data_IF_916583983959
#
_entry.id   IF_916583983959
#
_cell.length_a   1.000
_cell.length_b   1.000
_cell.length_c   1.000
_cell.angle_alpha   90.00
_cell.angle_beta   90.00
_cell.angle_gamma   90.00
#
_symmetry.space_group_name_H-M   'P 1'
#
loop_
_entity.id
_entity.type
_entity.pdbx_description
1 polymer ?
#
# COMPACT_ATOMS: atom_id res chain seq x y z
N UNK A 1 35.66 -28.03 -86.15
CA UNK A 1 35.38 -26.89 -87.22
C UNK A 1 36.07 -25.44 -86.76
N UNK A 2 37.15 -25.17 -86.90
CA UNK A 2 37.34 -23.67 -87.14
C UNK A 2 37.60 -23.04 -85.86
N UNK A 3 38.31 -22.93 -85.34
CA UNK A 3 39.75 -21.44 -85.54
C UNK A 3 39.51 -20.17 -84.97
N UNK A 4 40.34 -19.84 -84.16
CA UNK A 4 40.30 -17.93 -83.69
C UNK A 4 40.33 -17.05 -84.86
N UNK A 5 39.96 -16.26 -83.96
CA UNK A 5 40.69 -14.85 -83.44
C UNK A 5 40.33 -14.35 -82.92
N UNK A 6 40.31 -13.43 -82.22
CA UNK A 6 41.69 -12.85 -81.56
C UNK A 6 41.16 -11.20 -81.45
N UNK A 7 41.47 -10.55 -80.37
CA UNK A 7 41.76 -9.06 -80.22
C UNK A 7 41.46 -8.67 -78.54
N UNK A 8 42.39 -8.21 -78.05
CA UNK A 8 43.06 -7.17 -77.12
C UNK A 8 42.35 -6.01 -76.30
N UNK A 9 42.13 -6.21 -75.41
CA UNK A 9 41.99 -4.90 -74.14
C UNK A 9 40.59 -3.72 -73.99
N UNK A 10 40.29 -3.92 -72.72
CA UNK A 10 40.44 -3.13 -71.74
C UNK A 10 40.27 -3.42 -70.44
N UNK A 11 41.50 -3.12 -69.52
CA UNK A 11 40.70 -3.39 -67.70
C UNK A 11 39.82 -2.08 -67.18
N UNK A 12 38.69 -2.41 -66.92
CA UNK A 12 37.92 -1.38 -66.40
C UNK A 12 38.29 -1.87 -64.83
N UNK A 13 38.81 -1.55 -63.71
CA UNK A 13 38.53 -1.16 -62.41
C UNK A 13 37.18 -1.11 -62.06
N UNK A 14 36.42 -1.83 -61.60
CA UNK A 14 35.03 -1.37 -60.95
C UNK A 14 35.50 -1.25 -59.16
N UNK A 15 35.68 -0.44 -58.61
CA UNK A 15 35.76 -0.39 -57.35
C UNK A 15 34.00 -0.37 -56.84
N UNK A 16 34.15 -1.87 -56.40
CA UNK A 16 32.81 -2.04 -55.27
C UNK A 16 32.91 -1.02 -53.96
N UNK A 17 32.12 0.05 -53.73
CA UNK A 17 32.55 0.55 -52.42
C UNK A 17 31.15 -0.29 -51.85
N UNK A 18 31.56 -1.02 -50.60
CA UNK A 18 30.55 -1.51 -49.62
C UNK A 18 30.98 -0.63 -48.82
N UNK A 19 29.73 -0.01 -48.38
CA UNK A 19 29.06 0.75 -47.57
C UNK A 19 28.83 -0.13 -46.26
N UNK A 20 29.47 0.07 -45.37
CA UNK A 20 29.12 -0.70 -43.85
C UNK A 20 28.18 -0.04 -43.53
N UNK A 21 26.52 -0.25 -43.59
CA UNK A 21 26.13 0.80 -42.81
C UNK A 21 25.65 0.16 -41.03
N UNK A 22 26.91 1.03 -40.21
CA UNK A 22 26.40 0.34 -39.02
C UNK A 22 25.96 0.79 -37.69
N UNK A 23 24.62 0.27 -37.82
CA UNK A 23 23.60 0.13 -37.34
C UNK A 23 24.18 0.58 -35.33
N UNK A 24 24.06 1.56 -35.14
CA UNK A 24 24.23 2.24 -33.63
C UNK A 24 22.71 2.07 -33.05
N UNK A 25 23.17 0.89 -32.13
CA UNK A 25 21.95 0.70 -31.39
C UNK A 25 21.92 1.22 -30.50
N UNK A 26 21.20 2.38 -30.14
CA UNK A 26 21.29 4.02 -29.10
C UNK A 26 20.29 3.25 -27.96
N UNK A 27 21.20 2.76 -27.32
CA UNK A 27 20.68 2.30 -26.05
C UNK A 27 20.21 3.58 -25.05
N UNK A 28 18.97 4.18 -25.52
CA UNK A 28 18.03 5.25 -24.75
C UNK A 28 18.23 5.06 -22.88
N UNK A 29 19.29 5.60 -22.29
CA UNK A 29 19.20 5.95 -21.18
C UNK A 29 18.06 6.39 -20.54
N UNK A 30 17.05 5.87 -19.84
CA UNK A 30 16.29 6.92 -19.02
C UNK A 30 16.50 8.25 -18.78
N UNK A 31 15.63 8.87 -19.66
CA UNK A 31 15.77 10.32 -19.21
C UNK A 31 15.10 10.30 -17.43
N UNK A 32 16.20 10.79 -16.70
CA UNK A 32 15.97 12.00 -15.56
C UNK A 32 15.06 12.48 -15.51
N UNK A 33 13.64 12.45 -15.18
CA UNK A 33 12.83 13.30 -15.09
C UNK A 33 13.48 14.40 -13.87
N UNK A 34 13.15 15.81 -14.44
CA UNK A 34 14.03 16.64 -13.74
C UNK A 34 13.76 17.23 -12.05
N UNK A 35 13.11 16.51 -11.13
CA UNK A 35 12.78 16.83 -9.99
C UNK A 35 12.45 15.70 -8.91
N UNK A 36 12.73 14.09 -9.07
CA UNK A 36 12.14 13.39 -8.40
C UNK A 36 13.78 12.45 -7.73
N UNK A 37 13.68 12.96 -6.81
CA UNK A 37 14.60 12.47 -5.29
C UNK A 37 14.50 10.83 -5.48
N UNK A 38 13.54 9.85 -5.61
CA UNK A 38 13.56 8.59 -5.27
C UNK A 38 12.25 8.38 -6.20
N UNK A 39 12.93 8.24 -7.66
CA UNK A 39 11.83 8.11 -9.02
C UNK A 39 11.80 6.17 -8.97
N UNK A 40 10.70 6.13 -9.08
CA UNK A 40 10.60 4.73 -9.56
C UNK A 40 10.96 4.29 -10.87
N UNK A 41 11.44 2.75 -11.03
CA UNK A 41 11.14 1.55 -9.46
C UNK A 41 12.72 2.11 -8.73
N UNK A 42 12.38 1.66 -7.20
CA UNK A 42 13.98 2.22 -6.81
C UNK A 42 14.37 1.10 -5.96
N UNK A 43 13.92 -0.30 -6.16
CA UNK A 43 15.09 -1.43 -5.83
C UNK A 43 15.48 -1.33 -4.59
N UNK A 44 14.74 -1.41 -3.56
CA UNK A 44 15.27 -1.05 -2.48
C UNK A 44 15.18 -2.84 -2.02
N UNK A 45 16.24 -2.74 -0.80
CA UNK A 45 16.82 -4.27 -0.16
C UNK A 45 16.33 -3.86 0.80
N UNK A 46 15.31 -4.29 0.98
CA UNK A 46 14.52 -4.95 2.19
C UNK A 46 15.78 -5.54 3.68
N UNK A 47 15.78 -5.41 4.93
CA UNK A 47 16.43 -5.90 5.61
C UNK A 47 16.10 -7.06 6.64
N UNK A 48 15.24 -7.95 6.28
CA UNK A 48 14.71 -9.35 6.22
C UNK A 48 13.87 -9.84 4.86
N UNK A 49 14.04 -10.90 4.94
CA UNK A 49 12.67 -11.71 4.10
C UNK A 49 13.11 -12.03 2.77
N UNK A 50 12.34 -12.49 1.82
CA UNK A 50 12.82 -12.40 0.47
C UNK A 50 11.66 -11.48 -0.49
N UNK A 51 11.80 -11.63 -1.71
CA UNK A 51 11.59 -10.71 -2.73
C UNK A 51 11.44 -12.10 -3.89
N UNK A 52 9.76 -12.35 -4.44
CA UNK A 52 9.63 -12.99 -5.63
C UNK A 52 10.56 -13.47 -6.47
N UNK A 53 10.64 -14.31 -6.84
CA UNK A 53 11.78 -15.12 -7.83
C UNK A 53 11.59 -14.53 -9.32
N UNK A 54 10.77 -13.79 -9.36
CA UNK A 54 10.97 -13.19 -10.87
C UNK A 54 11.50 -11.98 -11.36
N UNK A 55 11.95 -12.20 -12.34
CA UNK A 55 13.48 -11.05 -12.98
C UNK A 55 12.82 -9.70 -12.29
N UNK A 56 13.60 -8.85 -11.75
CA UNK A 56 13.74 -7.19 -11.34
C UNK A 56 12.66 -6.56 -12.54
N UNK A 57 13.40 -7.28 -13.91
CA UNK A 57 12.73 -6.50 -15.13
C UNK A 57 10.90 -6.60 -14.74
N UNK A 58 10.54 -8.15 -14.71
CA UNK A 58 8.87 -8.75 -14.74
C UNK A 58 8.56 -8.27 -13.56
N UNK A 59 8.84 -7.70 -12.25
CA UNK A 59 8.05 -7.14 -10.79
C UNK A 59 7.76 -5.63 -11.17
N UNK A 60 9.18 -4.96 -11.66
CA UNK A 60 8.87 -3.58 -12.06
C UNK A 60 7.63 -3.41 -13.64
N UNK A 61 7.90 -4.08 -14.08
CA UNK A 61 6.60 -4.36 -15.80
C UNK A 61 4.93 -4.76 -15.18
N UNK A 62 5.07 -5.63 -13.70
CA UNK A 62 3.92 -5.80 -13.17
C UNK A 62 3.44 -4.60 -12.40
N UNK A 63 4.27 -3.85 -11.73
CA UNK A 63 3.77 -2.63 -10.62
C UNK A 63 3.20 -1.37 -11.90
N UNK A 64 4.21 -1.26 -13.10
CA UNK A 64 3.64 -0.55 -13.58
C UNK A 64 2.41 -1.06 -14.40
N UNK A 65 2.06 -1.99 -14.97
CA UNK A 65 0.81 -2.74 -15.29
C UNK A 65 -0.20 -2.20 -14.54
N UNK A 66 -0.32 -2.41 -13.31
CA UNK A 66 -1.19 -2.30 -12.18
C UNK A 66 -1.69 -1.08 -11.91
N UNK A 67 -0.58 -0.09 -12.00
CA UNK A 67 -0.81 1.66 -11.45
C UNK A 67 -1.24 1.82 -13.23
N UNK A 68 -0.85 1.90 -14.10
CA UNK A 68 -1.78 2.42 -14.81
C UNK A 68 -3.24 1.95 -15.20
N UNK A 69 -3.33 0.25 -14.91
CA UNK A 69 -4.88 0.30 -14.44
C UNK A 69 -5.75 0.65 -13.47
N UNK A 70 -5.03 1.11 -12.27
CA UNK A 70 -5.52 1.64 -11.18
C UNK A 70 -6.19 2.69 -10.98
N UNK A 71 -4.92 3.85 -11.47
CA UNK A 71 -5.02 5.17 -11.76
C UNK A 71 -5.79 5.46 -13.06
N UNK A 72 -6.25 4.54 -14.21
CA UNK A 72 -7.10 5.22 -15.04
C UNK A 72 -8.74 4.77 -14.54
N UNK A 73 -8.61 3.72 -13.64
CA UNK A 73 -10.26 3.35 -12.62
C UNK A 73 -10.19 4.30 -12.01
N UNK A 74 -9.35 4.48 -10.92
CA UNK A 74 -9.80 5.15 -9.46
C UNK A 74 -9.45 6.61 -9.11
N UNK A 75 -7.97 6.91 -10.25
CA UNK A 75 -7.72 8.30 -9.81
C UNK A 75 -8.08 9.22 -10.76
N UNK A 76 -8.94 10.20 -10.41
CA UNK A 76 -9.66 11.31 -11.47
C UNK A 76 -9.92 12.57 -10.54
N UNK A 77 -9.75 13.49 -11.43
CA UNK A 77 -10.20 15.05 -11.15
C UNK A 77 -11.29 15.05 -10.87
N UNK A 78 -11.80 15.80 -9.38
CA UNK A 78 -12.95 15.92 -9.15
C UNK A 78 -12.58 17.38 -7.90
N UNK A 79 -13.87 17.53 -7.21
CA UNK A 79 -13.37 18.81 -6.28
C UNK A 79 -12.74 20.11 -6.52
N UNK A 80 -12.44 20.39 -7.44
CA UNK A 80 -11.15 21.10 -7.91
C UNK A 80 -9.89 20.61 -7.83
N UNK A 81 -9.71 19.07 -7.55
CA UNK A 81 -8.45 18.73 -7.05
C UNK A 81 -8.45 17.35 -8.08
N UNK A 82 -7.98 16.34 -7.49
CA UNK A 82 -7.79 15.18 -7.18
C UNK A 82 -8.59 14.33 -6.32
N UNK A 83 -9.05 12.86 -6.61
CA UNK A 83 -9.45 12.71 -5.76
C UNK A 83 -9.46 10.37 -6.24
N UNK A 84 -9.39 9.63 -5.46
CA UNK A 84 -9.31 8.27 -5.80
C UNK A 84 -10.94 7.74 -5.65
N UNK A 85 -11.25 7.05 -6.62
CA UNK A 85 -12.76 6.99 -6.35
C UNK A 85 -12.85 5.33 -5.85
N UNK A 86 -14.01 5.34 -4.60
CA UNK A 86 -13.95 4.56 -3.78
C UNK A 86 -15.01 4.03 -3.96
N UNK A 87 -15.28 3.01 -5.25
CA UNK A 87 -16.45 2.62 -6.19
C UNK A 87 -17.24 1.26 -4.90
N UNK A 88 -18.91 2.02 -4.96
CA UNK A 88 -19.41 1.64 -3.58
C UNK A 88 -19.60 2.14 -2.38
N UNK A 89 -18.66 3.13 -1.85
CA UNK A 89 -17.94 3.32 -0.45
C UNK A 89 -18.43 5.10 -0.24
N UNK A 90 -18.46 5.82 -1.61
CA UNK A 90 -18.95 7.23 -1.60
C UNK A 90 -19.76 7.31 -3.00
N UNK A 91 -20.96 8.20 -2.59
CA UNK A 91 -21.61 8.77 -3.67
C UNK A 91 -20.81 9.79 -4.51
N UNK A 92 -21.65 9.94 -5.89
CA UNK A 92 -21.41 10.50 -7.07
C UNK A 92 -20.05 10.47 -7.46
N UNK A 93 -19.15 9.29 -7.70
CA UNK A 93 -18.00 8.46 -7.67
C UNK A 93 -16.97 9.64 -6.51
N UNK A 94 -17.30 9.37 -5.54
CA UNK A 94 -16.16 10.27 -4.39
C UNK A 94 -15.75 9.29 -3.94
N UNK A 95 -15.01 9.90 -3.01
CA UNK A 95 -14.19 9.52 -1.95
C UNK A 95 -14.04 8.96 -0.18
N UNK A 96 -13.34 7.95 0.39
CA UNK A 96 -13.65 7.52 1.56
C UNK A 96 -12.11 8.66 1.80
N UNK A 97 -11.86 9.09 2.94
CA UNK A 97 -10.22 8.96 3.86
C UNK A 97 -9.47 8.30 4.01
N UNK A 98 -9.51 6.53 3.95
CA UNK A 98 -9.12 5.36 3.86
C UNK A 98 -8.20 5.83 1.92
N UNK A 99 -9.43 5.22 0.77
CA UNK A 99 -9.50 5.71 -0.45
C UNK A 99 -8.14 6.95 -0.99
N UNK A 100 -8.06 7.97 -0.41
CA UNK A 100 -7.72 9.37 -0.62
C UNK A 100 -6.31 9.27 -0.28
N UNK A 101 -6.14 8.65 0.97
CA UNK A 101 -4.36 8.11 1.38
C UNK A 101 -4.02 6.98 0.83
N UNK A 102 -4.51 5.81 0.47
CA UNK A 102 -3.70 5.09 -0.51
C UNK A 102 -3.28 5.94 -1.23
N UNK A 103 -4.05 6.95 -2.37
CA UNK A 103 -3.85 7.55 -3.61
C UNK A 103 -2.64 8.51 -3.16
N UNK A 104 -2.36 9.00 -2.02
CA UNK A 104 -1.11 9.69 -1.27
C UNK A 104 -0.21 9.13 -0.96
N UNK A 105 -0.35 7.87 -1.09
CA UNK A 105 0.71 6.65 -0.77
C UNK A 105 1.25 6.07 -1.87
N UNK A 106 0.64 5.98 -3.44
CA UNK A 106 0.65 5.26 -4.58
C UNK A 106 1.84 6.26 -5.52
N UNK A 107 0.57 7.38 -5.39
CA UNK A 107 1.05 8.39 -6.37
C UNK A 107 2.70 9.05 -6.33
N UNK A 108 3.40 9.37 -4.91
CA UNK A 108 4.73 9.69 -4.75
C UNK A 108 5.53 8.34 -5.02
N UNK A 109 5.09 7.16 -4.90
CA UNK A 109 5.79 6.33 -4.69
C UNK A 109 6.26 5.59 -6.38
N UNK A 110 5.15 6.63 -7.18
CA UNK A 110 5.48 6.03 -8.95
C UNK A 110 5.81 7.22 -9.69
N UNK A 111 5.76 8.06 -8.71
CA UNK A 111 7.13 9.21 -9.36
C UNK A 111 7.75 8.82 -10.36
N UNK A 112 8.38 9.50 -11.34
CA UNK A 112 9.70 9.43 -12.12
C UNK A 112 9.04 8.33 -13.20
N UNK A 113 8.65 7.46 -13.04
CA UNK A 113 7.29 6.42 -13.72
C UNK A 113 6.50 7.70 -14.35
N UNK A 114 5.15 8.13 -13.81
CA UNK A 114 4.11 9.22 -13.47
C UNK A 114 4.84 10.31 -13.65
N UNK A 115 5.15 10.74 -14.73
CA UNK A 115 5.57 12.45 -14.83
C UNK A 115 4.33 13.53 -14.96
N UNK A 116 3.19 12.76 -14.34
CA UNK A 116 2.21 14.10 -13.86
C UNK A 116 2.10 13.68 -11.96
N UNK A 117 2.56 12.90 -11.66
CA UNK A 117 2.64 12.18 -10.12
C UNK A 117 2.53 13.45 -9.44
N UNK A 118 3.33 14.38 -9.28
CA UNK A 118 3.79 15.86 -8.29
C UNK A 118 1.93 16.86 -8.70
N UNK A 119 1.60 16.46 -10.08
CA UNK A 119 0.63 17.48 -9.60
C UNK A 119 -0.78 17.04 -9.55
N UNK A 120 -0.62 15.51 -9.32
CA UNK A 120 -1.67 14.70 -8.94
C UNK A 120 -1.75 14.51 -7.49
N UNK A 121 -0.85 14.62 -7.13
CA UNK A 121 -0.31 14.65 -5.47
C UNK A 121 -0.71 15.97 -4.37
N UNK A 122 -0.22 16.85 -5.42
CA UNK A 122 -0.37 18.06 -5.38
C UNK A 122 -2.53 18.59 -5.42
N UNK A 123 -3.23 17.80 -6.48
CA UNK A 123 -4.13 17.59 -6.26
C UNK A 123 -5.15 16.84 -5.15
N UNK A 124 -4.64 15.91 -4.63
CA UNK A 124 -5.19 14.99 -3.79
C UNK A 124 -4.78 15.39 -2.62
N UNK A 125 -3.86 16.20 -2.59
CA UNK A 125 -3.53 17.02 -1.13
C UNK A 125 -4.50 18.36 -1.18
N UNK A 126 -4.76 18.86 -2.27
CA UNK A 126 -6.03 19.77 -2.84
C UNK A 126 -7.43 19.60 -2.03
N UNK A 127 -7.67 18.30 -2.40
CA UNK A 127 -8.82 17.71 -1.74
C UNK A 127 -8.97 17.58 -0.06
N UNK A 128 -8.12 16.85 0.13
CA UNK A 128 -7.68 16.67 1.99
C UNK A 128 -7.90 18.69 2.39
N UNK A 129 -7.25 19.17 1.90
CA UNK A 129 -7.11 20.71 2.75
C UNK A 129 -8.70 21.14 2.65
N UNK A 130 -9.72 21.19 1.62
CA UNK A 130 -10.66 21.78 1.36
C UNK A 130 -11.72 20.80 2.15
N UNK A 131 -11.62 19.47 2.48
CA UNK A 131 -12.54 19.00 3.30
C UNK A 131 -11.99 18.27 4.54
N UNK A 132 -11.58 19.44 5.33
CA UNK A 132 -11.39 19.00 6.69
C UNK A 132 -12.49 18.81 7.46
N UNK A 133 -12.80 18.10 8.71
CA UNK A 133 -13.63 17.95 9.92
C UNK A 133 -12.96 18.93 10.76
N UNK A 134 -13.60 19.06 12.39
CA UNK A 134 -13.60 20.54 13.28
C UNK A 134 -12.14 20.45 13.99
N UNK A 135 -11.36 18.75 13.75
CA UNK A 135 -10.31 18.83 14.33
C UNK A 135 -9.24 19.17 13.54
N UNK A 136 -9.54 19.17 12.51
CA UNK A 136 -8.35 19.73 11.00
C UNK A 136 -8.60 17.91 10.43
N UNK A 137 -8.57 17.05 10.86
CA UNK A 137 -8.36 15.91 9.51
C UNK A 137 -9.48 15.87 8.88
N UNK A 138 -8.89 14.58 7.70
CA UNK A 138 -9.88 14.56 6.76
C UNK A 138 -11.09 14.35 6.90
N UNK A 139 -12.28 14.61 6.50
CA UNK A 139 -13.68 14.17 6.60
C UNK A 139 -13.98 12.85 5.87
N UNK A 140 -14.15 11.87 6.49
CA UNK A 140 -13.89 10.22 6.16
C UNK A 140 -14.76 9.89 4.70
N UNK A 141 -15.42 10.69 4.56
CA UNK A 141 -16.54 10.35 3.21
C UNK A 141 -16.97 11.70 2.24
N UNK A 142 -16.58 11.73 1.03
CA UNK A 142 -16.66 12.79 0.20
C UNK A 142 -17.90 12.42 -0.76
N UNK A 143 -18.74 13.16 -1.32
CA UNK A 143 -19.56 12.78 -2.39
C UNK A 143 -18.78 13.45 -3.97
N UNK A 144 -18.93 12.86 -4.97
CA UNK A 144 -17.45 13.17 -6.06
C UNK A 144 -18.18 14.10 -7.01
N UNK A 145 -19.66 14.44 -6.64
CA UNK A 145 -20.09 15.23 -7.49
C UNK A 145 -20.80 16.71 -7.02
N UNK A 146 -20.77 16.62 -5.41
CA UNK A 146 -21.70 18.09 -4.94
C UNK A 146 -20.52 17.86 -3.98
N UNK A 147 -19.22 17.81 -3.79
CA UNK A 147 -18.08 18.16 -2.96
C UNK A 147 -18.60 18.26 -1.48
N UNK A 148 -19.38 17.77 -0.90
CA UNK A 148 -20.21 17.44 0.22
C UNK A 148 -19.46 16.27 1.12
N UNK A 149 -19.55 16.57 2.22
CA UNK A 149 -19.46 15.67 3.77
C UNK A 149 -20.78 14.22 3.11
N UNK A 150 -20.55 13.26 2.77
CA UNK A 150 -21.14 12.06 2.43
C UNK A 150 -21.79 10.93 3.43
N UNK A 151 -21.72 11.67 4.66
CA UNK A 151 -22.29 10.93 5.64
C UNK A 151 -23.30 11.27 6.45
N UNK A 152 -24.02 10.75 7.46
CA UNK A 152 -24.94 11.51 8.61
C UNK A 152 -24.31 12.11 9.64
N UNK A 153 -25.33 13.41 10.33
CA UNK A 153 -24.06 13.35 11.62
C UNK A 153 -23.01 15.13 11.44
N UNK A 154 -22.15 15.16 12.05
CA UNK A 154 -21.08 16.24 12.33
C UNK A 154 -19.97 15.65 11.42
N UNK A 155 -19.11 16.16 10.52
CA UNK A 155 -18.07 15.51 9.63
C UNK A 155 -17.26 15.33 11.36
N UNK A 156 -16.79 13.90 10.34
CA UNK A 156 -15.54 12.89 11.37
C UNK A 156 -14.09 12.68 10.89
N UNK A 157 -13.53 11.63 11.30
CA UNK A 157 -12.52 11.41 10.54
C UNK A 157 -12.24 9.67 10.78
N UNK A 158 -11.76 9.18 9.59
CA UNK A 158 -11.14 7.95 10.13
C UNK A 158 -9.45 7.85 10.20
N UNK A 159 -9.06 6.92 11.35
CA UNK A 159 -7.85 6.83 11.55
C UNK A 159 -6.73 6.65 10.36
N UNK A 160 -7.38 5.34 9.58
CA UNK A 160 -6.24 4.77 8.72
C UNK A 160 -6.15 5.98 7.73
N UNK A 161 -6.90 6.18 7.32
CA UNK A 161 -7.21 7.68 6.21
C UNK A 161 -6.50 8.57 6.71
N UNK A 162 -6.29 9.18 7.95
CA UNK A 162 -5.19 10.17 8.63
C UNK A 162 -3.78 9.71 8.67
N UNK A 163 -3.57 8.24 9.10
CA UNK A 163 -2.61 7.96 8.55
C UNK A 163 -1.90 7.85 7.92
N UNK A 164 -2.35 7.01 6.25
CA UNK A 164 -1.71 7.28 5.22
C UNK A 164 -1.35 8.71 4.91
N UNK A 165 -2.37 9.79 5.04
CA UNK A 165 -2.30 11.00 4.41
C UNK A 165 -1.77 11.49 5.15
N UNK A 166 -0.73 11.11 6.20
CA UNK A 166 0.28 11.62 6.91
C UNK A 166 1.79 11.56 6.43
N UNK A 167 1.92 9.78 5.97
CA UNK A 167 3.12 9.49 5.38
C UNK A 167 2.95 9.43 4.08
N UNK A 168 1.99 10.01 3.14
CA UNK A 168 1.95 10.62 1.95
C UNK A 168 2.35 11.67 1.92
N UNK A 169 2.33 12.46 2.75
CA UNK A 169 2.53 13.77 2.79
C UNK A 169 4.36 13.90 2.93
N UNK A 170 4.77 13.26 4.01
CA UNK A 170 6.43 12.36 4.36
C UNK A 170 7.10 12.22 3.01
N UNK A 171 6.07 11.09 2.29
CA UNK A 171 7.28 10.57 0.93
C UNK A 171 6.56 11.80 0.09
N UNK A 172 5.69 12.66 -0.34
CA UNK A 172 6.06 14.06 -1.06
C UNK A 172 7.33 14.84 -0.62
N UNK A 173 7.20 15.18 0.71
CA UNK A 173 8.36 16.16 1.09
C UNK A 173 9.78 15.19 0.27
N UNK A 174 9.73 13.74 0.60
CA UNK A 174 11.10 13.39 0.41
C UNK A 174 11.41 13.26 -0.67
N UNK A 175 10.14 13.25 -1.60
CA UNK A 175 10.14 12.95 -3.45
C UNK A 175 10.34 14.34 -3.96
N UNK A 176 9.84 15.92 -3.68
CA UNK A 176 9.71 16.75 -4.11
C UNK A 176 10.37 17.83 -3.27
N UNK A 177 10.48 17.61 -1.73
CA UNK A 177 10.44 18.97 -0.77
C UNK A 177 9.18 19.54 -0.93
N UNK A 178 8.90 20.72 -0.14
CA UNK A 178 8.17 21.59 -0.13
C UNK A 178 7.07 21.52 0.65
N UNK A 179 6.83 20.02 1.24
CA UNK A 179 5.68 19.42 2.06
C UNK A 179 5.72 18.93 3.19
N UNK A 180 7.33 19.81 3.98
CA UNK A 180 7.55 19.78 5.58
C UNK A 180 6.58 20.42 6.40
N UNK A 181 6.05 21.63 6.17
CA UNK A 181 5.28 22.31 6.97
C UNK A 181 3.37 21.42 7.14
N UNK A 182 3.31 21.05 5.77
CA UNK A 182 1.75 20.50 6.04
C UNK A 182 1.78 19.34 6.32
N UNK A 183 3.50 18.12 6.56
CA UNK A 183 3.42 17.13 7.05
C UNK A 183 3.53 17.41 8.63
N UNK A 184 4.26 18.74 9.21
CA UNK A 184 4.36 18.51 10.39
C UNK A 184 3.13 19.25 11.16
N UNK A 185 2.40 19.79 10.13
CA UNK A 185 0.68 20.40 10.87
C UNK A 185 -0.15 19.24 10.84
N UNK A 186 -0.21 18.52 9.84
CA UNK A 186 -1.18 17.04 9.85
C UNK A 186 -0.38 16.28 11.25
N UNK A 187 0.49 15.76 11.21
CA UNK A 187 0.64 15.19 11.94
C UNK A 187 0.83 15.74 13.95
N UNK A 188 0.82 16.65 13.73
CA UNK A 188 0.77 17.25 14.95
C UNK A 188 -1.05 17.30 15.43
N UNK A 189 -1.64 17.70 14.18
CA UNK A 189 -3.60 17.32 14.82
C UNK A 189 -3.70 15.62 15.14
N UNK A 190 -3.27 14.91 13.68
CA UNK A 190 -3.74 13.36 13.82
C UNK A 190 -3.29 12.75 15.33
N UNK A 191 -1.69 13.45 15.82
CA UNK A 191 -1.56 13.53 17.41
C UNK A 191 -2.31 13.61 18.24
N UNK A 192 -2.90 14.95 18.23
CA UNK A 192 -3.72 15.25 18.94
C UNK A 192 -5.13 14.91 18.86
N UNK A 193 -5.72 14.42 18.27
CA UNK A 193 -6.81 14.00 17.73
C UNK A 193 -7.02 12.19 17.61
N UNK A 194 -6.31 11.84 17.22
CA UNK A 194 -6.47 10.06 16.93
C UNK A 194 -5.33 9.33 17.98
N UNK A 195 -4.35 9.79 18.46
CA UNK A 195 -3.34 9.20 19.42
C UNK A 195 -4.14 9.20 21.23
N UNK A 196 -4.75 8.09 21.72
CA UNK A 196 -5.31 8.31 23.09
C UNK A 196 -4.11 8.82 23.89
N UNK A 197 -4.32 8.97 25.36
CA UNK A 197 -3.86 9.46 26.44
C UNK A 197 -2.28 8.16 26.60
N UNK A 198 -2.20 7.26 26.50
CA UNK A 198 -1.63 6.14 27.26
C UNK A 198 -1.07 5.67 25.80
N UNK A 199 -1.08 6.48 24.50
CA UNK A 199 -0.58 5.94 23.33
C UNK A 199 -1.61 5.03 22.12
N UNK A 200 -2.10 4.64 22.40
CA UNK A 200 -2.87 3.72 21.33
C UNK A 200 -3.51 4.67 20.32
N UNK A 201 -3.51 3.93 19.22
CA UNK A 201 -4.96 4.84 17.89
C UNK A 201 -5.88 4.11 18.22
N UNK A 202 -6.77 5.33 18.54
CA UNK A 202 -8.01 5.55 18.34
C UNK A 202 -8.89 4.31 17.14
N UNK A 203 -10.13 4.07 16.90
CA UNK A 203 -10.43 4.27 15.00
C UNK A 203 -10.81 5.23 14.56
N UNK A 204 -11.40 6.55 14.96
CA UNK A 204 -11.70 8.01 14.50
C UNK A 204 -11.63 8.53 15.79
N UNK A 205 -11.56 10.17 15.32
CA UNK A 205 -11.56 11.30 15.96
C UNK A 205 -12.14 11.17 17.02
N UNK A 206 -13.59 11.13 17.33
CA UNK A 206 -15.30 10.89 17.48
C UNK A 206 -15.62 10.07 18.05
N UNK A 207 -14.72 8.66 18.17
CA UNK A 207 -15.34 7.37 18.72
C UNK A 207 -14.91 7.48 20.25
N UNK A 208 -15.07 5.83 20.39
CA UNK A 208 -14.90 5.20 22.09
C UNK A 208 -13.26 5.87 21.91
N UNK A 209 -12.74 5.77 23.09
CA UNK A 209 -11.42 6.17 23.63
C UNK A 209 -10.72 5.15 24.02
N UNK A 210 -11.41 4.32 23.51
CA UNK A 210 -10.30 2.81 24.64
C UNK A 210 -10.48 1.64 23.65
N UNK A 211 -11.22 2.11 21.80
CA UNK A 211 -10.91 1.24 21.23
C UNK A 211 -10.05 1.08 20.37
N UNK A 212 -9.71 0.29 19.34
CA UNK A 212 -8.69 -0.09 18.00
C UNK A 212 -9.11 -0.69 17.17
N UNK A 213 -8.71 -0.75 15.95
CA UNK A 213 -8.81 -1.35 14.40
C UNK A 213 -7.22 -1.50 14.36
N UNK A 214 -7.27 -2.67 14.51
CA UNK A 214 -5.97 -3.70 14.13
C UNK A 214 -5.26 -3.03 12.71
N UNK A 215 -6.29 -3.00 11.43
CA UNK A 215 -5.75 -2.52 10.24
C UNK A 215 -4.92 -1.08 10.49
N UNK A 216 -5.54 -0.41 11.33
CA UNK A 216 -4.80 0.90 11.65
C UNK A 216 -2.67 0.68 12.72
N UNK A 217 -2.68 -0.35 12.78
CA UNK A 217 -1.29 -0.87 12.99
C UNK A 217 -0.40 -0.72 12.26
N UNK A 218 -0.19 0.65 11.24
CA UNK A 218 0.70 0.70 10.53
C UNK A 218 1.94 1.39 10.97
N UNK A 219 2.96 0.16 11.55
CA UNK A 219 3.62 0.11 12.26
C UNK A 219 5.21 0.88 11.37
N UNK A 220 5.57 1.06 10.32
CA UNK A 220 6.26 1.50 9.22
C UNK A 220 5.73 2.99 9.13
N UNK A 221 4.75 3.59 8.79
CA UNK A 221 4.28 5.13 8.94
C UNK A 221 4.15 5.56 10.32
N UNK A 222 3.91 4.83 11.18
CA UNK A 222 4.18 5.41 12.66
C UNK A 222 5.82 5.49 13.28
N UNK A 223 6.81 4.70 12.54
CA UNK A 223 8.21 5.17 12.86
C UNK A 223 9.14 6.06 11.98
N UNK A 224 8.01 6.24 10.91
CA UNK A 224 8.38 7.42 10.25
C UNK A 224 8.03 8.47 10.35
N UNK A 225 6.82 8.67 11.35
CA UNK A 225 6.42 9.49 11.72
C UNK A 225 7.38 9.95 13.11
N UNK A 226 8.01 9.00 13.59
CA UNK A 226 9.09 9.79 15.08
C UNK A 226 10.57 9.47 14.47
N UNK A 227 10.91 9.65 13.12
CA UNK A 227 12.01 9.69 12.76
C UNK A 227 11.66 11.27 11.86
N UNK A 228 10.57 11.63 11.35
CA UNK A 228 10.16 12.70 10.93
C UNK A 228 9.64 13.77 11.80
N UNK A 229 8.31 13.59 12.77
CA UNK A 229 8.21 14.58 13.91
C UNK A 229 8.65 14.76 15.40
N UNK A 230 9.86 15.06 15.70
CA UNK A 230 10.17 15.18 17.10
C UNK A 230 9.60 15.72 18.05
N UNK A 231 8.43 16.64 17.54
CA UNK A 231 7.58 17.22 18.53
C UNK A 231 6.53 16.24 19.37
N UNK A 232 6.10 15.67 18.42
CA UNK A 232 5.65 14.31 19.34
C UNK A 232 6.10 13.16 19.27
N UNK A 233 5.66 12.64 20.59
CA UNK A 233 6.31 10.89 21.24
C UNK A 233 5.49 9.44 20.14
N UNK A 234 5.71 9.72 19.02
CA UNK A 234 5.34 8.31 17.93
C UNK A 234 5.98 7.44 18.54
N UNK A 235 7.68 7.39 19.10
CA UNK A 235 7.72 6.64 19.99
C UNK A 235 6.83 5.67 20.71
N UNK A 236 6.02 6.68 21.82
CA UNK A 236 5.16 6.12 22.47
C UNK A 236 4.22 5.09 21.75
N UNK A 237 3.64 5.43 20.70
CA UNK A 237 2.16 5.22 20.08
C UNK A 237 2.85 3.39 19.38
N UNK A 238 4.31 3.16 18.90
CA UNK A 238 4.96 2.52 18.11
C UNK A 238 5.03 1.44 19.27
N UNK A 239 5.03 1.90 20.58
CA UNK A 239 5.68 0.65 21.80
C UNK A 239 4.47 0.49 21.97
N UNK A 240 2.84 1.37 22.80
CA UNK A 240 1.54 0.70 22.93
C UNK A 240 1.15 -0.29 21.48
N UNK A 241 0.90 0.50 20.29
CA UNK A 241 0.53 -0.75 18.88
C UNK A 241 1.43 -1.81 19.23
N UNK A 242 2.10 -2.13 19.57
CA UNK A 242 3.32 -3.05 19.62
C UNK A 242 2.72 -4.43 20.74
N UNK A 243 2.46 -3.39 22.10
CA UNK A 243 1.96 -4.48 23.27
C UNK A 243 0.62 -4.53 23.00
N UNK A 244 -0.31 -3.64 22.15
CA UNK A 244 -1.95 -4.77 22.29
C UNK A 244 -1.92 -5.47 20.87
N UNK A 245 -0.97 -5.74 20.01
CA UNK A 245 -0.63 -6.61 19.05
C UNK A 245 -0.59 -8.01 20.25
N UNK A 246 0.48 -7.94 20.68
CA UNK A 246 0.97 -8.93 22.38
C UNK A 246 0.31 -9.14 22.62
N UNK A 247 -0.30 -8.74 23.80
CA UNK A 247 -1.13 -8.91 24.57
C UNK A 247 -2.44 -9.72 24.14
N UNK A 248 -2.81 -8.93 22.33
CA UNK A 248 -4.29 -9.96 22.10
C UNK A 248 -4.17 -10.89 21.70
N UNK A 249 -3.05 -11.00 20.42
CA UNK A 249 -2.20 -12.53 19.85
C UNK A 249 -2.15 -13.29 21.03
N UNK A 250 -1.39 -13.32 22.28
CA UNK A 250 -1.30 -14.51 23.12
C UNK A 250 -2.06 -14.95 23.79
N UNK A 251 -3.32 -14.16 24.19
CA UNK A 251 -4.82 -14.90 24.38
C UNK A 251 -5.53 -15.19 23.33
N UNK A 252 -5.56 -14.63 22.17
CA UNK A 252 -7.16 -15.02 21.32
C UNK A 252 -6.89 -15.21 19.67
N UNK A 253 -5.39 -15.69 19.89
CA UNK A 253 -4.51 -16.17 18.28
C UNK A 253 -2.91 -16.55 18.55
N UNK A 254 -3.29 -17.79 19.77
CA UNK A 254 -1.69 -17.40 19.93
C UNK A 254 -0.74 -18.32 19.06
N UNK A 255 -1.25 -19.49 17.90
CA UNK A 255 -0.81 -19.55 17.60
C UNK A 255 -0.68 -19.21 15.57
N UNK A 256 -1.91 -18.42 15.12
CA UNK A 256 -1.62 -17.79 13.93
C UNK A 256 -1.69 -15.97 13.92
N UNK A 257 -1.69 -15.76 15.34
CA UNK A 257 -1.04 -14.12 15.67
C UNK A 257 -2.40 -13.31 14.30
N UNK A 258 -3.70 -13.66 14.35
CA UNK A 258 -4.85 -13.26 13.77
C UNK A 258 -5.11 -12.20 14.38
N UNK A 259 -5.37 -10.59 13.96
CA UNK A 259 -6.16 -9.70 15.06
C UNK A 259 -7.56 -9.42 14.53
N UNK A 260 -8.01 -9.51 15.58
CA UNK A 260 -9.83 -8.81 14.78
C UNK A 260 -9.95 -7.57 14.27
N UNK A 261 -11.31 -7.14 13.76
CA UNK A 261 -11.27 -6.05 12.68
C UNK A 261 -11.42 -4.79 13.54
N UNK A 262 -11.93 -5.41 14.88
CA UNK A 262 -12.56 -4.24 16.20
C UNK A 262 -11.69 -4.57 17.63
N UNK A 263 -10.92 -3.86 17.89
CA UNK A 263 -10.27 -4.13 19.51
C UNK A 263 -10.86 -3.54 20.63
N UNK A 264 -11.79 -4.09 21.80
CA UNK A 264 -11.97 -3.10 22.68
C UNK A 264 -11.10 -2.90 24.14
N UNK A 265 -11.06 -2.24 24.96
CA UNK A 265 -10.01 -2.05 25.96
C UNK A 265 -8.74 -1.88 25.19
N UNK A 266 -7.84 -1.41 24.49
CA UNK A 266 -6.85 -1.26 23.82
C UNK A 266 -6.11 -0.31 24.59
N UNK A 267 -6.88 0.52 25.93
CA UNK A 267 -6.15 1.90 26.97
C UNK A 267 -5.65 0.73 28.00
N UNK A 268 -5.92 -0.38 28.28
CA UNK A 268 -5.33 -1.63 29.40
C UNK A 268 -4.22 -2.42 28.58
N UNK A 269 -4.33 -3.59 29.94
CA UNK A 269 -3.22 -4.44 29.79
C UNK A 269 -3.86 -5.80 29.13
N UNK A 270 -5.67 -5.51 28.83
CA UNK A 270 -6.27 -7.15 28.11
C UNK A 270 -7.08 -6.51 27.05
N UNK A 271 -6.83 -6.04 26.09
CA UNK A 271 -7.44 -5.82 24.52
C UNK A 271 -8.00 -7.34 24.35
N UNK A 272 -8.69 -7.63 24.03
CA UNK A 272 -9.77 -8.23 23.40
C UNK A 272 -10.47 -8.13 22.66
N UNK A 273 -11.16 -8.86 21.38
CA UNK A 273 -12.15 -8.81 20.59
C UNK A 273 -13.01 -7.81 20.83
N UNK A 274 -13.81 -6.93 20.11
CA UNK A 274 -14.63 -6.49 20.14
C UNK A 274 -16.25 -7.14 19.90
N UNK A 275 -17.52 -7.31 20.71
CA UNK A 275 -18.88 -8.01 20.23
C UNK A 275 -18.96 -8.15 19.07
N UNK A 276 -19.70 -8.82 18.54
CA UNK A 276 -20.04 -9.43 17.14
C UNK A 276 -21.08 -7.98 16.61
N UNK A 277 -20.86 -7.27 15.72
CA UNK A 277 -22.03 -6.35 15.26
C UNK A 277 -21.99 -4.87 16.21
N UNK A 278 -20.60 -4.58 16.60
CA UNK A 278 -20.75 -3.70 17.18
C UNK A 278 -20.28 -2.01 16.89
N UNK A 279 -19.03 -2.24 15.97
CA UNK A 279 -19.10 -0.84 15.01
C UNK A 279 -19.05 -0.92 13.60
N UNK A 280 -19.90 -1.88 13.29
CA UNK A 280 -20.04 -2.51 11.58
C UNK A 280 -21.09 -3.40 11.72
N UNK A 281 -21.77 -3.50 10.36
CA UNK A 281 -22.91 -4.02 10.40
C UNK A 281 -22.36 -5.84 9.83
N UNK A 282 -21.27 -6.46 10.43
CA UNK A 282 -20.68 -7.37 10.70
C UNK A 282 -19.97 -8.13 11.66
N UNK A 283 -20.03 -9.39 11.50
CA UNK A 283 -19.44 -10.27 12.85
C UNK A 283 -17.39 -8.95 13.07
N UNK A 284 -17.47 -7.71 13.94
CA UNK A 284 -16.14 -7.58 14.43
C UNK A 284 -15.18 -7.95 15.06
N UNK A 285 -15.81 -9.30 15.56
CA UNK A 285 -14.74 -9.99 16.61
C UNK A 285 -14.11 -10.96 15.87
N UNK A 286 -13.73 -11.50 14.47
CA UNK A 286 -13.16 -11.74 13.46
C UNK A 286 -12.13 -11.21 12.74
N UNK A 287 -11.01 -11.34 12.02
CA UNK A 287 -10.69 -11.16 10.95
C UNK A 287 -11.67 -10.93 9.86
N UNK A 288 -12.41 -9.23 9.48
CA UNK A 288 -13.48 -9.46 8.08
C UNK A 288 -12.55 -8.22 7.38
N UNK A 289 -13.44 -7.69 7.03
CA UNK A 289 -12.56 -6.58 5.48
C UNK A 289 -11.43 -5.50 6.10
N UNK A 290 -11.81 -5.21 7.21
CA UNK A 290 -11.11 -4.25 8.24
C UNK A 290 -9.51 -5.47 8.54
N UNK A 291 -9.47 -6.27 9.10
CA UNK A 291 -8.11 -7.19 9.50
C UNK A 291 -7.53 -7.87 8.22
N UNK A 292 -7.89 -7.99 6.78
CA UNK A 292 -7.23 -8.27 6.05
C UNK A 292 -6.45 -7.40 4.97
N UNK A 293 -6.04 -6.32 5.78
CA UNK A 293 -5.13 -5.51 5.21
C UNK A 293 -3.65 -5.71 6.68
N UNK A 294 -4.12 -6.42 7.56
CA UNK A 294 -2.84 -6.60 8.83
C UNK A 294 -1.57 -7.75 8.18
N UNK A 295 -1.96 -8.32 7.41
CA UNK A 295 -0.91 -8.67 7.04
C UNK A 295 0.41 -7.98 6.34
N UNK A 296 0.02 -7.17 5.32
CA UNK A 296 0.74 -6.02 4.69
C UNK A 296 1.35 -5.60 5.78
N UNK A 297 0.14 -4.63 6.97
CA UNK A 297 0.66 -3.61 7.47
C UNK A 297 2.28 -4.49 8.47
N UNK A 298 2.21 -5.52 8.88
CA UNK A 298 2.85 -6.27 9.45
C UNK A 298 4.20 -6.65 8.62
N UNK A 299 4.11 -7.34 7.72
CA UNK A 299 5.18 -7.73 6.85
C UNK A 299 5.76 -6.33 6.48
N UNK A 300 5.38 -4.89 6.07
CA UNK A 300 5.98 -4.46 5.21
C UNK A 300 6.85 -3.60 6.23
N UNK A 301 6.35 -3.77 8.38
CA UNK A 301 7.36 -3.45 8.79
C UNK A 301 8.38 -3.84 9.25
N UNK A 302 7.88 -5.19 9.16
CA UNK A 302 9.31 -6.12 8.76
C UNK A 302 10.25 -6.15 8.20
N UNK A 303 9.62 -5.97 6.94
CA UNK A 303 10.72 -5.95 5.69
C UNK A 303 11.69 -4.93 5.96
N UNK A 304 10.99 -3.26 6.24
CA UNK A 304 11.74 -2.10 6.24
C UNK A 304 12.50 -1.76 7.45
N UNK A 305 11.98 -1.71 8.21
CA UNK A 305 12.75 -1.68 9.66
C UNK A 305 12.98 -2.84 10.54
N UNK A 306 12.59 -4.20 10.05
CA UNK A 306 13.35 -5.37 10.39
C UNK A 306 12.93 -5.47 12.01
N UNK A 307 12.16 -4.63 12.35
CA UNK A 307 11.25 -5.52 13.58
C UNK A 307 10.96 -6.46 14.10
N UNK A 308 11.41 -7.15 15.12
CA UNK A 308 11.68 -8.44 15.66
C UNK A 308 9.91 -9.16 15.83
N UNK A 309 9.12 -7.98 16.32
CA UNK A 309 7.40 -7.82 17.04
C UNK A 309 7.04 -8.26 15.41
N UNK A 310 6.49 -7.33 14.94
CA UNK A 310 5.78 -7.20 13.58
C UNK A 310 6.29 -8.69 12.30
N UNK A 311 7.71 -8.72 12.34
CA UNK A 311 8.42 -10.22 11.79
C UNK A 311 7.75 -11.63 12.31
N UNK A 312 7.71 -11.67 13.51
CA UNK A 312 6.83 -12.73 14.42
C UNK A 312 5.69 -12.91 13.93
N UNK A 313 4.94 -11.32 13.64
CA UNK A 313 3.54 -11.67 13.88
C UNK A 313 3.31 -12.40 12.48
N UNK A 314 3.87 -11.99 11.26
CA UNK A 314 3.92 -11.74 9.87
C UNK A 314 3.91 -13.06 9.50
N UNK A 315 4.85 -13.84 10.29
CA UNK A 315 5.52 -15.43 10.23
C UNK A 315 4.35 -15.94 10.46
N UNK A 316 3.73 -16.16 11.38
CA UNK A 316 2.62 -16.73 11.92
C UNK A 316 1.20 -16.83 11.35
N UNK A 317 0.82 -15.27 10.79
CA UNK A 317 -0.08 -14.85 9.86
C UNK A 317 -0.11 -15.62 8.56
N UNK A 318 0.90 -15.66 7.99
CA UNK A 318 1.43 -16.31 6.56
C UNK A 318 1.22 -18.04 6.62
N UNK A 319 2.23 -17.95 7.57
CA UNK A 319 1.73 -19.79 7.63
C UNK A 319 0.20 -20.29 8.17
N UNK A 320 -0.28 -19.40 9.07
CA UNK A 320 -2.22 -20.01 9.11
C UNK A 320 -2.59 -20.19 7.79
N UNK A 321 -2.44 -18.72 7.50
CA UNK A 321 -3.39 -18.76 5.81
C UNK A 321 -2.61 -19.83 5.11
N UNK A 322 -1.42 -19.91 4.89
CA UNK A 322 -0.67 -21.07 4.04
C UNK A 322 -1.16 -22.36 4.21
N UNK A 323 -1.69 -22.88 5.66
CA UNK A 323 -1.92 -24.25 6.38
C UNK A 323 -3.35 -24.34 6.26
N UNK A 324 -4.19 -23.66 6.17
CA UNK A 324 -5.41 -23.32 5.70
C UNK A 324 -5.83 -23.20 4.55
N UNK A 325 -5.44 -22.72 3.48
CA UNK A 325 -5.82 -22.59 2.55
C UNK A 325 -5.02 -24.06 1.62
N UNK A 326 -4.66 -24.41 2.10
CA UNK A 326 -3.46 -25.67 1.73
C UNK A 326 -2.69 -25.50 0.02
N UNK A 327 -2.03 -24.20 0.84
CA UNK A 327 -0.77 -23.83 -0.17
C UNK A 327 -1.75 -23.28 -1.48
N UNK A 328 -3.00 -22.77 -1.40
CA UNK A 328 -3.60 -22.48 -2.17
C UNK A 328 -4.02 -20.42 -2.40
N UNK A 329 -3.61 -19.68 -2.89
CA UNK A 329 -3.98 -18.27 -2.77
C UNK A 329 -5.33 -18.11 -2.58
N UNK A 330 -5.83 -18.83 -3.68
CA UNK A 330 -7.72 -18.69 -4.00
C UNK A 330 -8.29 -19.07 -2.85
N UNK A 331 -7.32 -20.00 -1.61
CA UNK A 331 -8.70 -20.30 -0.76
C UNK A 331 -8.09 -19.22 0.55
N UNK A 332 -8.00 -18.16 0.20
CA UNK A 332 -7.54 -17.46 1.73
C UNK A 332 -8.52 -16.54 1.03
N UNK A 333 -9.62 -16.40 1.99
CA UNK A 333 -10.92 -15.66 2.52
C UNK A 333 -11.14 -14.36 3.20
N UNK A 334 -11.91 -13.49 3.25
CA UNK A 334 -11.73 -11.74 3.66
C UNK A 334 -12.21 -12.42 4.99
N UNK A 335 -12.97 -13.62 5.55
CA UNK A 335 -13.67 -13.81 6.38
C UNK A 335 -13.21 -15.19 7.39
N UNK A 336 -12.27 -14.68 8.36
CA UNK A 336 -11.82 -16.00 9.15
C UNK A 336 -12.21 -15.87 10.42
N UNK A 337 -11.80 -16.85 11.32
CA UNK A 337 -11.77 -17.18 12.96
C UNK A 337 -10.28 -16.56 12.85
N UNK A 338 -10.32 -16.14 14.16
CA UNK A 338 -8.39 -15.82 14.62
C UNK A 338 -7.71 -16.87 14.56
N UNK A 339 -8.03 -18.21 14.57
CA UNK A 339 -6.95 -19.02 13.90
C UNK A 339 -6.74 -19.37 12.42
N UNK A 340 -7.34 -18.18 11.28
CA UNK A 340 -7.22 -18.74 10.09
C UNK A 340 -8.31 -19.55 9.80
N UNK A 341 -9.20 -19.81 10.38
CA UNK A 341 -10.30 -21.07 9.68
C UNK A 341 -11.19 -20.03 9.32
N UNK A 342 -11.85 -20.16 7.74
CA UNK A 342 -12.46 -19.49 7.17
C UNK A 342 -14.17 -19.77 7.90
N UNK A 343 -14.78 -18.57 8.17
CA UNK A 343 -16.24 -18.51 8.33
C UNK A 343 -17.20 -18.83 7.78
N UNK A 344 -17.10 -18.85 5.69
CA UNK A 344 -17.62 -18.93 4.82
C UNK A 344 -16.56 -19.26 3.91
N UNK A 345 -16.68 -19.62 2.61
CA UNK A 345 -16.31 -19.75 1.88
C UNK A 345 -17.04 -19.50 0.22
N UNK A 346 -18.42 -18.84 0.09
CA UNK A 346 -18.78 -18.11 -0.87
C UNK A 346 -18.55 -16.67 -1.13
N UNK A 347 -17.67 -16.21 -0.38
CA UNK A 347 -16.88 -14.85 -0.16
C UNK A 347 -15.73 -15.03 -0.65
N UNK A 348 -15.02 -14.29 -1.71
CA UNK A 348 -13.85 -14.22 -2.23
C UNK A 348 -13.31 -12.47 -2.61
N UNK A 349 -12.17 -12.45 -2.07
CA UNK A 349 -11.54 -11.13 -2.18
C UNK A 349 -10.03 -11.25 -2.43
N UNK A 350 -9.71 -10.34 -3.27
CA UNK A 350 -7.99 -9.94 -3.65
C UNK A 350 -7.62 -9.29 -2.30
N UNK A 351 -8.17 -8.27 -1.67
CA UNK A 351 -7.82 -7.61 -0.52
C UNK A 351 -8.08 -8.66 0.63
N UNK A 352 -7.99 -9.78 0.89
CA UNK A 352 -7.29 -10.72 1.33
C UNK A 352 -6.79 -11.93 1.29
N UNK A 353 -5.95 -11.72 0.01
CA UNK A 353 -5.18 -12.96 -0.16
C UNK A 353 -3.81 -12.03 -0.45
N UNK A 354 -4.05 -10.86 -1.20
CA UNK A 354 -2.92 -10.07 -1.57
C UNK A 354 -2.17 -9.66 -0.30
N UNK A 355 -2.54 -9.54 0.82
CA UNK A 355 -1.56 -8.58 1.86
C UNK A 355 -0.86 -9.92 2.35
N UNK A 356 -1.58 -11.01 2.57
CA UNK A 356 -0.52 -12.59 3.02
C UNK A 356 0.76 -12.50 2.37
N UNK A 357 0.66 -11.97 0.66
CA UNK A 357 1.88 -12.16 0.10
C UNK A 357 3.20 -11.44 0.60
N UNK A 358 2.94 -9.71 1.09
CA UNK A 358 3.90 -9.50 1.85
C UNK A 358 4.34 -9.87 3.39
N UNK A 359 3.57 -10.91 4.33
CA UNK A 359 3.73 -11.56 5.03
C UNK A 359 4.85 -12.54 5.07
N UNK A 360 4.07 -13.57 3.71
CA UNK A 360 5.09 -14.52 3.47
C UNK A 360 6.42 -14.05 3.06
N UNK A 361 6.72 -12.83 2.30
CA UNK A 361 8.56 -11.84 2.33
C UNK A 361 8.98 -12.23 3.38
N UNK A 362 8.56 -11.29 4.43
CA UNK A 362 8.55 -10.99 5.32
C UNK A 362 9.31 -12.31 6.39
N UNK A 363 8.59 -13.38 6.57
CA UNK A 363 8.68 -15.38 7.21
C UNK A 363 9.77 -15.38 6.53
N UNK A 364 10.20 -15.10 4.84
CA UNK A 364 11.37 -15.88 4.10
C UNK A 364 10.52 -16.87 3.34
N UNK A 365 9.56 -17.40 3.27
CA UNK A 365 9.14 -18.26 2.67
C UNK A 365 8.96 -17.96 1.35
N UNK A 366 9.96 -18.50 0.44
CA UNK A 366 10.24 -18.46 -1.34
C UNK A 366 9.23 -18.59 -2.01
N UNK A 367 8.38 -19.64 -1.55
CA UNK A 367 7.80 -20.61 -2.42
C UNK A 367 6.33 -20.34 -2.35
N UNK A 368 6.18 -19.86 -0.80
CA UNK A 368 4.61 -19.19 -0.79
C UNK A 368 4.92 -17.73 -0.89
N UNK A 369 5.32 -16.92 -1.10
CA UNK A 369 5.85 -15.53 -1.85
C UNK A 369 5.19 -15.72 -3.30
N UNK A 370 6.33 -16.63 -4.21
CA UNK A 370 5.91 -16.48 -5.56
C UNK A 370 4.68 -17.45 -5.81
N UNK A 371 4.38 -18.18 -4.96
CA UNK A 371 2.39 -18.67 -5.44
C UNK A 371 1.47 -17.24 -5.26
N UNK A 372 1.82 -16.67 -4.22
CA UNK A 372 1.50 -15.35 -3.74
C UNK A 372 1.31 -14.29 -5.34
N UNK A 373 2.59 -14.25 -5.74
CA UNK A 373 3.24 -13.11 -6.37
C UNK A 373 2.09 -13.47 -7.86
N UNK A 374 2.25 -14.74 -8.25
CA UNK A 374 1.50 -15.00 -9.37
C UNK A 374 0.23 -15.29 -9.54
N UNK A 375 -0.31 -15.40 -8.37
CA UNK A 375 -2.02 -15.26 -7.80
C UNK A 375 -1.96 -14.25 -8.26
N UNK A 376 -1.96 -12.71 -7.48
CA UNK A 376 -1.85 -10.76 -7.55
C UNK A 376 -2.51 -10.78 -8.98
N UNK A 377 -1.36 -11.28 -9.96
CA UNK A 377 -1.10 -10.93 -11.58
C UNK A 377 -2.54 -11.60 -12.65
N UNK A 378 -3.34 -12.12 -11.82
CA UNK A 378 -4.64 -13.50 -12.29
C UNK A 378 -5.71 -12.04 -12.47
N UNK A 379 -5.77 -11.22 -11.77
CA UNK A 379 -7.17 -10.48 -10.79
C UNK A 379 -8.49 -11.21 -11.34
N UNK A 380 -8.45 -12.50 -10.51
CA UNK A 380 -9.40 -13.66 -10.48
C UNK A 380 -10.77 -13.06 -10.30
N UNK A 381 -11.19 -11.65 -9.13
CA UNK A 381 -12.17 -11.81 -8.91
C UNK A 381 -12.97 -10.73 -9.39
N UNK A 382 -12.19 -9.75 -9.88
CA UNK A 382 -12.78 -8.55 -10.57
C UNK A 382 -13.35 -7.44 -9.64
N UNK A 383 -12.25 -7.15 -8.38
CA UNK A 383 -12.52 -6.62 -7.12
C UNK A 383 -13.02 -5.19 -7.88
N UNK A 384 -13.85 -4.15 -7.26
CA UNK A 384 -13.90 -2.78 -6.84
C UNK A 384 -13.18 -2.27 -6.62
N UNK A 385 -12.79 -1.01 -5.89
CA UNK A 385 -11.59 0.01 -5.42
C UNK A 385 -10.79 -0.84 -4.28
N UNK A 386 -11.53 -1.63 -3.55
CA UNK A 386 -10.70 -2.01 -2.27
C UNK A 386 -9.34 -3.11 -2.85
N UNK A 387 -9.75 -3.72 -2.99
CA UNK A 387 -9.17 -4.98 -3.83
C UNK A 387 -8.30 -4.56 -4.52
N UNK A 388 -8.27 -3.78 -6.07
CA UNK A 388 -7.62 -3.72 -6.69
C UNK A 388 -6.83 -2.39 -6.08
N UNK A 389 -6.83 -1.36 -4.88
CA UNK A 389 -5.94 -0.21 -4.62
C UNK A 389 -5.03 -1.08 -3.81
N UNK A 390 -5.69 -2.47 -2.82
CA UNK A 390 -4.83 -2.87 -1.95
C UNK A 390 -3.47 -3.66 -2.61
N UNK A 391 -4.08 -4.19 -3.76
CA UNK A 391 -3.17 -4.47 -5.16
C UNK A 391 -2.15 -4.10 -5.24
N UNK A 392 -2.49 -3.04 -5.61
CA UNK A 392 -1.50 -1.91 -5.93
C UNK A 392 -0.38 -1.26 -5.26
N UNK A 393 -0.87 -1.48 -3.42
CA UNK A 393 0.40 -1.32 -2.61
C UNK A 393 1.04 -2.86 -2.69
N UNK A 394 0.49 -3.42 -1.80
CA UNK A 394 0.88 -4.85 -1.90
C UNK A 394 2.15 -4.94 -3.20
N UNK A 395 1.70 -4.76 -4.41
CA UNK A 395 2.81 -4.66 -5.99
C UNK A 395 3.98 -3.74 -5.53
N UNK A 396 3.73 -2.87 -4.98
CA UNK A 396 4.91 -2.00 -4.50
C UNK A 396 5.80 -2.85 -3.69
N UNK A 397 5.29 -3.21 -2.27
CA UNK A 397 6.45 -3.79 -1.29
C UNK A 397 7.05 -5.35 -1.84
N UNK A 398 5.99 -5.60 -2.85
CA UNK A 398 6.56 -7.37 -3.08
C UNK A 398 7.80 -6.83 -4.51
N UNK A 399 7.60 -5.99 -5.22
CA UNK A 399 8.37 -6.12 -6.32
C UNK A 399 9.70 -4.87 -5.62
N UNK A 400 9.64 -4.70 -4.60
CA UNK A 400 10.62 -4.42 -3.58
C UNK A 400 10.81 -2.88 -3.95
N UNK A 401 9.86 -2.15 -4.31
CA UNK A 401 9.58 -0.74 -4.86
C UNK A 401 9.13 0.45 -3.96
N UNK A 402 8.76 -0.23 -2.62
CA UNK A 402 8.62 0.50 -1.34
C UNK A 402 9.44 0.95 -0.69
N UNK A 403 9.77 2.48 -0.40
CA UNK A 403 10.86 2.75 -0.14
C UNK A 403 10.27 3.39 1.40
N UNK A 404 10.64 3.74 2.53
CA UNK A 404 11.01 4.22 3.88
C UNK A 404 11.36 5.90 3.94
N UNK A 405 10.12 6.74 4.25
CA UNK A 405 11.07 8.26 4.08
C UNK A 405 11.64 8.39 5.75
N UNK A 406 11.78 7.35 6.49
CA UNK A 406 12.80 7.76 7.67
C UNK A 406 14.29 7.37 7.58
N UNK A 407 14.67 7.65 6.26
CA UNK A 407 15.66 7.31 5.89
C UNK A 407 16.63 9.00 5.88
#
# INVERSE_FOLDING_TARGET
MRDRPGRLAAAAATAAVTVSLSVLVSTASPATAAGENHPFPTHVTYRTGVVPSASQADRDAAVRKQYDSWKKAYLRAACGGYLVYATGDAPGKGTVSEAQGYGMNIVPLMAGYDTSAKAEFDGLWKVVKDHRDSKGMMQWKIDGSTCKYADSGTPDAATDGDLDIGYGLILADKQWGGYTAAATDWLAKLYAADVAPDGHLKCEDDGPDNDARPSDFMLDHLRAFAAYDSAHDWNKVVTRTEAVIQEFTAKYSPTANLLSDFVVGANGTSPKPAPADYQESQPDNIVGYNSVRVPWHMGTDALVYGSPVTKNVATKQSASYKAKAGGNPAKIYPHTKLDGTPTQTGDQCECANDPVGVAAMAAGDQAWTDALWKYLATNPFGDTYYGETIKMLVYIVMAGDYWTPAS
#
